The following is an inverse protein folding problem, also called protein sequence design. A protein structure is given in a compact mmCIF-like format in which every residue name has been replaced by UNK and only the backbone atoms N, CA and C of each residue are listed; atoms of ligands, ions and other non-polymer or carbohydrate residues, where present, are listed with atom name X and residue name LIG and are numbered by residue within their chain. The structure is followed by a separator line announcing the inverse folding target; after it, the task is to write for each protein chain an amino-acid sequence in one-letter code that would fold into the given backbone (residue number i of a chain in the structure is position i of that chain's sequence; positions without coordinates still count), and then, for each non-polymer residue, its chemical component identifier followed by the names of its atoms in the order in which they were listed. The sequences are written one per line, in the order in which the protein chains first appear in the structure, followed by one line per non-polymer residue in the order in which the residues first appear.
data_IF_373413395666
#
_entry.id   IF_373413395666
#
_cell.length_a   1.000
_cell.length_b   1.000
_cell.length_c   1.000
_cell.angle_alpha   90.00
_cell.angle_beta   90.00
_cell.angle_gamma   90.00
#
_symmetry.space_group_name_H-M   'P 1'
#
loop_
_entity.id
_entity.type
_entity.pdbx_description
1 polymer ?
#
# COMPACT_ATOMS: atom_id res chain seq x y z
N UNK A 1 16.75 16.17 12.14
CA UNK A 1 15.72 15.97 12.37
C UNK A 1 14.63 16.85 11.64
N UNK A 2 14.28 17.09 10.59
CA UNK A 2 13.35 18.18 9.58
C UNK A 2 12.68 17.06 8.69
N UNK A 3 11.32 17.18 9.00
CA UNK A 3 10.49 16.09 8.90
C UNK A 3 9.97 16.93 7.75
N UNK A 4 9.92 16.59 6.44
CA UNK A 4 9.28 17.21 5.22
C UNK A 4 8.69 15.91 4.29
N UNK A 5 8.02 14.65 4.70
CA UNK A 5 7.37 14.06 4.01
C UNK A 5 5.93 14.70 3.85
N UNK A 6 5.65 15.69 3.18
CA UNK A 6 4.50 16.23 2.74
C UNK A 6 4.37 15.99 1.57
N UNK A 7 4.76 15.65 0.54
CA UNK A 7 4.45 15.58 -1.11
C UNK A 7 3.25 14.89 -1.28
N UNK A 8 2.55 13.61 -0.28
CA UNK A 8 1.74 12.88 -0.68
C UNK A 8 0.43 12.91 0.43
N UNK A 9 0.14 13.75 1.34
CA UNK A 9 -0.65 13.56 2.30
C UNK A 9 -2.10 14.20 1.97
N UNK A 10 -2.36 14.67 1.04
CA UNK A 10 -3.70 14.92 0.37
C UNK A 10 -4.25 13.83 -0.76
N UNK A 11 -2.94 13.47 -1.45
CA UNK A 11 -3.46 12.14 -2.62
C UNK A 11 -3.66 10.77 -1.59
N UNK A 12 -2.92 10.75 -0.77
CA UNK A 12 -2.87 9.56 0.42
C UNK A 12 -4.68 9.81 0.97
N UNK A 13 -5.05 10.68 1.35
CA UNK A 13 -6.52 10.72 2.07
C UNK A 13 -7.27 10.62 1.01
N UNK A 14 -7.10 11.04 -0.40
CA UNK A 14 -7.60 10.76 -1.72
C UNK A 14 -8.40 9.39 -1.73
N UNK A 15 -6.83 7.98 -1.54
CA UNK A 15 -6.89 7.08 -2.13
C UNK A 15 -7.34 6.34 -0.67
N UNK A 16 -7.52 6.50 0.39
CA UNK A 16 -7.89 6.10 1.83
C UNK A 16 -9.42 5.94 1.87
N UNK A 17 -9.66 7.57 1.58
CA UNK A 17 -11.15 7.49 1.11
C UNK A 17 -11.94 6.71 0.06
N UNK A 18 -11.39 6.38 -0.96
CA UNK A 18 -12.29 6.16 -2.13
C UNK A 18 -12.49 6.94 -2.99
N UNK A 19 -11.91 8.51 -2.30
CA UNK A 19 -12.87 9.70 -3.02
C UNK A 19 -12.95 9.66 -5.01
N UNK A 20 -11.51 9.15 -5.11
CA UNK A 20 -11.32 8.47 -6.67
C UNK A 20 -11.51 7.60 -7.30
N UNK A 21 -12.46 6.71 -6.44
CA UNK A 21 -12.88 4.88 -6.75
C UNK A 21 -12.88 4.84 -8.78
N UNK A 22 -13.44 5.87 -9.02
CA UNK A 22 -14.14 5.83 -10.44
C UNK A 22 -12.38 6.49 -10.97
N UNK A 23 -12.16 6.71 -11.04
CA UNK A 23 -10.54 6.86 -11.50
C UNK A 23 -9.45 6.06 -11.02
N UNK A 24 -8.89 4.28 -11.28
CA UNK A 24 -8.13 4.04 -11.36
C UNK A 24 -6.44 4.89 -11.28
N UNK A 25 -6.47 5.94 -12.49
CA UNK A 25 -5.33 6.25 -12.64
C UNK A 25 -4.62 7.55 -11.56
N UNK A 26 -5.68 7.80 -10.70
CA UNK A 26 -5.41 8.39 -9.31
C UNK A 26 -4.15 7.34 -8.47
N UNK A 27 -4.55 6.33 -8.38
CA UNK A 27 -3.89 5.25 -7.73
C UNK A 27 -2.31 5.25 -8.61
N UNK A 28 -2.11 4.65 -9.66
CA UNK A 28 -1.17 4.33 -10.17
C UNK A 28 -0.18 5.66 -10.35
N UNK A 29 -0.64 6.89 -10.48
CA UNK A 29 0.02 8.04 -10.23
C UNK A 29 0.30 8.03 -8.80
N UNK A 30 -0.06 8.04 -7.79
CA UNK A 30 0.55 7.61 -6.55
C UNK A 30 1.74 7.11 -6.85
N UNK A 31 1.56 5.90 -6.79
CA UNK A 31 2.61 4.81 -6.88
C UNK A 31 4.12 4.98 -7.87
N UNK A 32 3.57 5.58 -9.19
CA UNK A 32 4.63 6.12 -9.73
C UNK A 32 5.43 6.96 -9.42
N UNK A 33 4.80 8.02 -8.77
CA UNK A 33 5.17 8.98 -8.36
C UNK A 33 6.09 9.04 -7.06
N UNK A 34 5.81 7.88 -5.97
CA UNK A 34 6.53 7.45 -5.07
C UNK A 34 7.64 6.91 -5.29
N UNK A 35 7.85 5.69 -6.08
CA UNK A 35 8.70 5.51 -6.72
C UNK A 35 10.00 5.94 -7.26
N UNK A 36 9.54 7.09 -8.01
CA UNK A 36 10.35 7.98 -9.16
C UNK A 36 10.88 8.88 -7.81
N UNK A 37 10.01 9.30 -6.83
CA UNK A 37 10.59 9.71 -6.17
C UNK A 37 11.18 9.25 -4.77
N UNK A 38 11.24 8.04 -4.60
CA UNK A 38 12.11 7.26 -3.84
C UNK A 38 13.52 6.66 -4.68
N UNK A 39 13.85 6.76 -5.89
CA UNK A 39 14.91 6.79 -6.53
C UNK A 39 15.81 8.15 -6.19
N UNK A 40 15.22 9.21 -5.72
CA UNK A 40 16.22 10.30 -5.33
C UNK A 40 16.50 10.75 -3.80
N UNK A 41 15.89 9.64 -3.31
CA UNK A 41 16.11 9.67 -1.59
C UNK A 41 17.30 8.81 -1.04
N UNK A 42 17.96 8.75 0.21
CA UNK A 42 18.87 8.44 0.69
C UNK A 42 17.96 6.59 1.11
N UNK A 43 18.66 5.41 1.18
CA UNK A 43 18.18 4.37 1.70
C UNK A 43 16.94 3.95 2.59
N UNK A 44 17.40 4.67 3.69
CA UNK A 44 16.79 5.59 5.04
C UNK A 44 15.15 5.92 4.19
N UNK A 45 15.69 6.78 3.95
CA UNK A 45 14.10 7.19 3.48
C UNK A 45 13.32 6.99 2.24
N UNK A 46 13.67 6.04 1.44
CA UNK A 46 12.97 5.33 0.47
C UNK A 46 12.31 4.44 1.13
N UNK A 47 13.14 3.23 2.04
CA UNK A 47 12.66 2.31 3.06
C UNK A 47 11.06 3.46 3.59
N UNK A 48 11.08 4.12 4.24
CA UNK A 48 10.25 4.86 5.18
C UNK A 48 9.01 5.08 4.45
N UNK A 49 9.57 5.85 2.92
CA UNK A 49 8.35 5.91 1.83
C UNK A 49 7.75 4.70 1.56
N UNK A 50 8.18 3.39 1.09
CA UNK A 50 7.53 2.22 0.63
C UNK A 50 6.77 1.88 1.73
N UNK A 51 7.08 2.25 3.38
CA UNK A 51 6.26 1.45 4.07
C UNK A 51 5.31 2.07 4.56
N UNK A 52 5.28 3.42 4.32
CA UNK A 52 3.91 4.33 4.13
C UNK A 52 3.42 3.97 3.23
N UNK A 53 3.23 3.72 1.82
CA UNK A 53 2.57 3.57 0.63
C UNK A 53 2.01 2.24 0.95
N UNK A 54 3.38 0.75 1.50
CA UNK A 54 2.00 -0.11 1.93
C UNK A 54 1.33 0.16 2.65
N UNK A 55 1.66 0.83 3.60
CA UNK A 55 0.44 0.88 4.72
C UNK A 55 -0.88 1.38 4.66
N UNK A 56 -0.73 3.09 3.37
CA UNK A 56 -1.74 3.13 3.11
C UNK A 56 -2.86 2.61 1.94
N UNK A 57 -2.35 1.67 1.46
CA UNK A 57 -2.64 0.58 0.48
C UNK A 57 -3.61 -0.72 1.41
N UNK A 58 -3.05 -1.19 2.74
CA UNK A 58 -3.12 -1.81 3.79
C UNK A 58 -4.78 -1.11 4.08
N UNK A 59 -4.16 -0.26 4.46
CA UNK A 59 -5.88 0.30 5.35
C UNK A 59 -6.70 0.45 4.46
N UNK A 60 -6.44 1.12 3.26
CA UNK A 60 -7.41 1.46 1.98
C UNK A 60 -8.15 0.14 2.00
N UNK A 61 -7.70 -1.47 2.50
CA UNK A 61 -8.43 -2.27 1.61
C UNK A 61 -9.47 -2.85 2.72
N UNK A 62 -8.77 -2.52 4.22
CA UNK A 62 -9.46 -3.36 5.21
C UNK A 62 -10.63 -1.76 5.23
N UNK A 63 -10.43 -0.51 4.62
CA UNK A 63 -11.83 -0.11 4.90
C UNK A 63 -13.15 -0.51 4.54
N UNK A 64 -13.94 -0.74 5.22
CA UNK A 64 -15.15 -1.60 4.92
C UNK A 64 -16.16 0.16 4.25
N UNK A 65 -16.07 0.89 4.25
CA UNK A 65 -16.69 2.19 3.54
C UNK A 65 -16.10 2.81 2.37
N UNK A 66 -15.04 2.21 2.21
CA UNK A 66 -14.34 2.10 0.86
C UNK A 66 -15.00 0.94 -0.29
N UNK A 67 -15.18 1.80 -1.39
CA UNK A 67 -16.02 0.60 -2.37
C UNK A 67 -14.84 -0.48 -2.69
N UNK A 68 -15.29 -1.99 -2.91
CA UNK A 68 -15.19 -3.16 -3.19
C UNK A 68 -14.00 -3.17 -4.38
N UNK A 69 -14.67 -2.47 -5.40
CA UNK A 69 -13.62 -2.56 -6.94
C UNK A 69 -12.26 -1.29 -6.54
N UNK A 70 -12.65 -0.85 -5.37
CA UNK A 70 -10.91 0.43 -5.33
C UNK A 70 -10.30 -0.32 -4.45
N UNK A 71 -10.59 -1.18 -3.12
CA UNK A 71 -10.66 -2.19 -2.70
C UNK A 71 -9.63 -2.98 -3.25
N UNK A 72 -10.19 -3.96 -4.36
CA UNK A 72 -9.74 -5.15 -4.80
C UNK A 72 -8.38 -4.32 -6.11
N UNK A 73 -8.40 -3.28 -6.45
CA UNK A 73 -7.60 -2.41 -6.96
C UNK A 73 -6.47 -2.48 -6.24
N UNK A 74 -6.78 -1.52 -5.02
CA UNK A 74 -5.66 -0.85 -3.99
C UNK A 74 -4.74 -2.56 -3.26
N UNK A 75 -5.20 -3.65 -3.27
CA UNK A 75 -4.77 -5.18 -3.11
C UNK A 75 -4.19 -5.91 -4.24
N UNK A 76 -4.32 -5.59 -5.30
CA UNK A 76 -3.54 -5.48 -6.13
C UNK A 76 -2.26 -5.58 -6.84
N UNK A 77 -2.66 -3.88 -5.80
CA UNK A 77 -1.50 -2.90 -6.05
C UNK A 77 -0.44 -2.49 -5.35
N UNK A 78 -0.85 -3.64 -4.19
CA UNK A 78 -0.06 -3.78 -2.77
C UNK A 78 1.24 -4.44 -2.90
N UNK A 79 1.32 -5.39 -4.19
CA UNK A 79 2.72 -6.51 -4.12
C UNK A 79 3.63 -5.11 -4.57
N UNK A 80 3.04 -4.14 -5.13
CA UNK A 80 4.48 -2.73 -5.79
C UNK A 80 5.04 -2.61 -4.61
N UNK A 81 4.77 -1.93 -3.48
CA UNK A 81 5.65 -1.29 -2.44
C UNK A 81 6.28 -2.24 -1.55
N UNK A 82 5.57 -3.49 -1.57
CA UNK A 82 6.61 -4.83 -0.50
C UNK A 82 7.25 -5.26 -1.42
N UNK A 83 7.38 -5.76 -2.67
CA UNK A 83 8.71 -5.90 -3.28
C UNK A 83 9.84 -4.81 -3.45
N UNK A 84 9.37 -3.70 -3.47
CA UNK A 84 10.27 -2.51 -3.19
C UNK A 84 10.98 -2.87 -1.89
N UNK A 85 10.64 -2.74 -0.73
CA UNK A 85 11.03 -2.95 0.74
C UNK A 85 11.62 -4.37 0.64
N UNK A 86 11.15 -5.51 -0.24
CA UNK A 86 12.14 -6.64 -0.17
C UNK A 86 13.98 -6.44 -0.41
N UNK A 87 13.78 -5.28 -1.37
CA UNK A 87 15.59 -4.84 -1.42
C UNK A 87 15.90 -4.09 -0.46
N UNK A 88 15.30 -3.69 0.49
CA UNK A 88 15.90 -2.82 1.64
C UNK A 88 16.32 -4.33 2.93
N UNK A 89 16.10 -5.73 2.68
CA UNK A 89 15.95 -6.76 3.24
C UNK A 89 17.65 -6.79 3.40
N UNK A 90 18.53 -6.33 4.86
CA UNK A 90 19.64 -6.70 4.12
C UNK A 90 20.42 -7.68 5.69
N UNK A 91 19.89 -7.29 6.31
CA UNK A 91 19.77 -8.38 7.55
C UNK A 91 18.91 -9.04 8.38
N UNK A 92 19.09 -10.02 9.16
CA UNK A 92 18.00 -10.64 9.94
C UNK A 92 16.55 -9.85 10.47
N UNK A 93 17.22 -8.71 10.55
CA UNK A 93 16.27 -8.11 11.43
C UNK A 93 15.54 -7.28 10.33
N UNK A 94 15.88 -6.86 9.35
CA UNK A 94 15.05 -6.33 8.42
C UNK A 94 13.84 -7.58 7.53
N UNK A 95 14.66 -8.60 7.75
CA UNK A 95 14.10 -9.65 6.99
C UNK A 95 12.84 -10.22 8.16
N UNK A 96 13.00 -9.75 9.34
CA UNK A 96 11.37 -10.14 10.45
C UNK A 96 10.77 -9.05 10.23
N UNK A 97 11.30 -7.99 10.14
CA UNK A 97 10.34 -6.45 9.47
C UNK A 97 9.25 -7.07 8.17
N UNK A 98 9.85 -7.34 7.34
CA UNK A 98 9.60 -7.74 5.86
C UNK A 98 8.63 -8.65 5.99
N UNK A 99 8.83 -10.18 6.81
CA UNK A 99 8.21 -11.05 6.51
C UNK A 99 6.59 -10.50 7.50
N UNK A 100 6.92 -9.57 8.56
CA UNK A 100 5.28 -9.19 9.21
C UNK A 100 4.91 -8.20 8.26
N UNK A 101 5.13 -7.58 7.22
CA UNK A 101 4.53 -6.86 6.06
C UNK A 101 3.23 -8.19 5.47
N UNK A 102 3.98 -9.13 5.01
CA UNK A 102 4.03 -10.34 4.24
C UNK A 102 3.18 -11.25 4.36
N UNK A 103 2.69 -11.36 6.13
CA UNK A 103 2.16 -11.84 6.71
C UNK A 103 0.74 -11.09 7.03
N UNK A 104 0.96 -10.26 7.31
CA UNK A 104 -0.25 -9.22 7.60
C UNK A 104 -1.19 -9.16 6.00
N UNK A 105 -0.56 -8.97 4.94
CA UNK A 105 -0.79 -8.67 3.83
C UNK A 105 -1.28 -10.36 3.43
N UNK A 106 -1.09 -11.18 3.86
CA UNK A 106 -2.02 -12.68 3.69
C UNK A 106 -2.79 -12.97 4.64
N UNK A 107 -2.71 -12.70 5.45
CA UNK A 107 -3.60 -12.77 6.66
C UNK A 107 -5.09 -12.42 5.71
N UNK A 108 -4.77 -11.08 5.24
CA UNK A 108 -5.66 -10.16 5.09
C UNK A 108 -6.08 -10.62 3.66
N UNK A 109 -5.37 -10.72 2.76
CA UNK A 109 -5.93 -11.59 1.10
C UNK A 109 -6.72 -12.67 1.28
N UNK A 110 -6.50 -12.99 2.38
CA UNK A 110 -7.32 -14.69 2.80
C UNK A 110 -8.38 -14.35 3.41
N UNK A 111 -8.50 -13.32 4.16
CA UNK A 111 -10.01 -13.13 4.52
C UNK A 111 -11.04 -12.17 2.69
N UNK A 112 -10.55 -11.73 2.26
CA UNK A 112 -10.69 -10.82 1.07
C UNK A 112 -11.30 -11.94 0.40
N UNK A 113 -10.55 -12.75 -0.17
CA UNK A 113 -10.82 -13.85 -0.78
C UNK A 113 -12.08 -14.75 -0.11
N UNK A 114 -11.69 -15.30 1.27
CA UNK A 114 -13.01 -16.08 1.39
C UNK A 114 -14.10 -15.34 1.65
N UNK A 115 -14.18 -13.95 1.89
CA UNK A 115 -15.57 -13.25 2.17
C UNK A 115 -15.90 -13.21 0.38
N UNK A 116 -14.72 -12.91 -0.60
CA UNK A 116 -15.56 -13.11 -1.93
C UNK A 116 -16.26 -14.60 -2.53
N UNK A 117 -16.10 -15.80 -1.84
CA UNK A 117 -16.69 -16.81 -1.83
C UNK A 117 -17.99 -17.15 -0.78
N UNK A 118 -17.89 -16.38 -0.01
CA UNK A 118 -18.99 -15.77 0.93
C UNK A 118 -20.05 -15.15 0.58
N UNK A 119 -19.93 -14.09 -1.17
CA UNK A 119 -21.07 -13.36 -1.43
C UNK A 119 -21.68 -13.76 -2.42
N UNK A 120 -22.43 -14.76 -2.04
CA UNK A 120 -23.56 -14.96 -2.69
C UNK A 120 -24.64 -13.95 -2.97
N UNK A 121 -24.66 -13.14 -3.90
CA UNK A 121 -25.48 -12.48 -4.46
C UNK A 121 -26.26 -11.44 -3.47
N UNK A 122 -26.23 -10.16 -3.69
CA UNK A 122 -27.41 -9.27 -3.89
C UNK A 122 -27.00 -8.25 -5.14
#
# INVERSE_FOLDING_TARGET
MTYHIVPFSVIEQTIKRGVASDSPKVLHQYLDTSEAYAERLGISEAYDLYKRVFQVLLETVCDAAVPMHWRELCLDSIYRPLMQLKRFVITDQDAVEYYRFEHELRALSHYFMSSKIMGVSQ
#
